data_IF_416537045231
#
_entry.id   IF_416537045231
#
_cell.length_a   1.000
_cell.length_b   1.000
_cell.length_c   1.000
_cell.angle_alpha   90.00
_cell.angle_beta   90.00
_cell.angle_gamma   90.00
#
_symmetry.space_group_name_H-M   'P 1'
#
loop_
_entity.id
_entity.type
_entity.pdbx_description
1 polymer ?
#
# COMPACT_ATOMS: atom_id res chain seq x y z
N UNK A 1 7.16 -32.23 -4.47
CA UNK A 1 6.98 -31.93 -5.59
C UNK A 1 8.53 -31.67 -6.62
N UNK A 2 8.80 -32.90 -7.21
CA UNK A 2 10.26 -32.78 -7.69
C UNK A 2 10.23 -31.73 -9.06
N UNK A 3 11.46 -30.55 -9.06
CA UNK A 3 11.64 -29.58 -9.67
C UNK A 3 11.78 -30.22 -11.60
N UNK A 4 11.40 -31.08 -11.47
CA UNK A 4 11.66 -31.60 -12.83
C UNK A 4 10.73 -33.10 -13.58
N UNK A 5 8.97 -32.53 -12.23
CA UNK A 5 8.16 -33.09 -13.05
C UNK A 5 6.88 -32.65 -13.87
N UNK A 6 8.14 -32.15 -14.61
CA UNK A 6 6.56 -31.29 -15.88
C UNK A 6 6.08 -32.61 -16.49
N UNK A 7 5.09 -32.91 -16.33
CA UNK A 7 3.73 -33.78 -17.10
C UNK A 7 3.81 -33.57 -18.83
N UNK A 8 3.94 -32.66 -18.95
CA UNK A 8 3.90 -31.71 -20.23
C UNK A 8 2.42 -31.85 -20.66
N UNK A 9 1.86 -31.22 -20.00
CA UNK A 9 0.35 -31.45 -20.23
C UNK A 9 0.37 -29.61 -20.62
N UNK A 10 -0.43 -29.26 -21.59
CA UNK A 10 -0.82 -28.20 -21.66
C UNK A 10 -1.35 -27.34 -20.34
N UNK A 11 -1.41 -25.70 -20.58
CA UNK A 11 -1.86 -25.17 -19.70
C UNK A 11 -3.61 -25.07 -19.58
N UNK A 12 -4.31 -25.60 -18.66
CA UNK A 12 -5.71 -24.75 -18.28
C UNK A 12 -5.60 -23.26 -19.41
N UNK A 13 -6.70 -23.29 -20.43
CA UNK A 13 -7.24 -22.27 -21.51
C UNK A 13 -7.65 -21.35 -20.28
N UNK A 14 -7.24 -20.05 -20.94
CA UNK A 14 -7.87 -18.76 -20.23
C UNK A 14 -8.46 -18.01 -21.38
N UNK A 15 -9.53 -17.49 -20.70
CA UNK A 15 -10.34 -16.47 -21.53
C UNK A 15 -9.89 -15.08 -21.64
N UNK A 16 -8.62 -15.34 -21.10
CA UNK A 16 -7.52 -13.70 -21.35
C UNK A 16 -7.42 -13.66 -22.60
N UNK A 17 -7.49 -12.47 -23.35
CA UNK A 17 -6.85 -12.29 -24.16
C UNK A 17 -5.76 -12.23 -24.57
N UNK A 18 -4.64 -12.29 -25.51
CA UNK A 18 -3.47 -12.36 -25.57
C UNK A 18 -2.42 -11.25 -25.39
N UNK A 19 -2.82 -10.04 -25.01
CA UNK A 19 -2.77 -8.54 -24.60
C UNK A 19 -2.84 -8.17 -23.22
N UNK A 20 -4.22 -8.68 -22.80
CA UNK A 20 -4.22 -9.08 -21.19
C UNK A 20 -3.76 -8.66 -20.12
N UNK A 21 -3.91 -8.08 -19.07
CA UNK A 21 -3.48 -8.39 -17.89
C UNK A 21 -4.39 -8.56 -17.00
N UNK A 22 -4.41 -9.50 -15.83
CA UNK A 22 -4.77 -9.74 -14.99
C UNK A 22 -5.13 -8.68 -13.79
N UNK A 23 -6.22 -8.07 -14.05
CA UNK A 23 -7.03 -6.87 -13.71
C UNK A 23 -6.61 -7.04 -11.74
N UNK A 24 -5.89 -6.07 -11.32
CA UNK A 24 -5.53 -6.14 -9.64
C UNK A 24 -6.82 -5.03 -9.26
N UNK A 25 -6.97 -3.97 -9.90
CA UNK A 25 -7.84 -2.78 -9.21
C UNK A 25 -8.25 -1.95 -10.68
N UNK A 26 -9.11 -1.11 -10.41
CA UNK A 26 -10.06 -0.20 -11.09
C UNK A 26 -9.45 1.45 -10.21
N UNK A 27 -7.89 1.41 -9.95
CA UNK A 27 -8.07 2.64 -9.22
C UNK A 27 -7.60 3.62 -10.43
N UNK A 28 -6.53 3.22 -11.64
CA UNK A 28 -6.27 4.25 -12.31
C UNK A 28 -6.98 4.15 -13.51
N UNK A 29 -8.34 3.13 -13.32
CA UNK A 29 -9.16 3.17 -14.83
C UNK A 29 -9.38 4.96 -15.30
N UNK A 30 -9.33 4.96 -16.57
CA UNK A 30 -9.47 6.03 -17.42
C UNK A 30 -8.36 6.95 -16.91
N UNK A 31 -6.97 6.94 -16.57
CA UNK A 31 -6.14 7.90 -16.40
C UNK A 31 -5.30 7.13 -17.16
N UNK A 32 -4.45 8.54 -18.00
CA UNK A 32 -3.43 8.18 -18.73
C UNK A 32 -2.23 8.90 -18.62
N UNK A 33 -0.89 7.50 -18.25
CA UNK A 33 0.01 7.65 -17.67
C UNK A 33 0.92 7.55 -18.66
N UNK A 34 2.33 8.54 -18.85
CA UNK A 34 3.40 8.93 -19.69
C UNK A 34 4.13 8.37 -18.80
N UNK A 35 4.73 7.18 -19.11
CA UNK A 35 6.10 6.76 -18.93
C UNK A 35 7.56 6.44 -19.70
N UNK A 36 8.26 7.40 -18.72
CA UNK A 36 9.48 8.38 -19.55
C UNK A 36 10.65 7.19 -19.00
N UNK A 37 11.21 6.44 -19.88
CA UNK A 37 12.10 5.35 -19.49
C UNK A 37 13.85 5.97 -20.30
N UNK A 38 14.78 6.23 -19.03
CA UNK A 38 15.81 6.53 -19.27
C UNK A 38 17.18 5.63 -19.23
N UNK A 39 18.08 6.24 -19.86
CA UNK A 39 19.12 5.36 -19.72
C UNK A 39 20.13 5.04 -18.60
N UNK A 40 19.53 3.74 -18.40
CA UNK A 40 19.97 3.15 -17.17
C UNK A 40 19.85 1.84 -17.28
N UNK A 41 20.40 0.55 -16.27
CA UNK A 41 20.52 -0.31 -16.69
C UNK A 41 18.96 -0.86 -16.12
N UNK A 42 18.28 -0.52 -15.04
CA UNK A 42 17.08 -0.37 -14.57
C UNK A 42 15.68 -0.31 -15.47
N UNK A 43 16.26 0.22 -16.67
CA UNK A 43 15.37 -0.02 -17.41
C UNK A 43 14.23 -0.64 -18.67
N UNK A 44 15.35 -2.15 -18.04
CA UNK A 44 15.02 -3.59 -18.19
C UNK A 44 13.79 -3.94 -17.34
N UNK A 45 13.26 -3.05 -16.37
CA UNK A 45 12.09 -3.21 -15.86
C UNK A 45 10.83 -2.01 -15.91
N UNK A 46 11.45 -1.68 -17.52
CA UNK A 46 10.05 -0.55 -17.37
C UNK A 46 8.54 -1.52 -18.20
N UNK A 47 9.02 -2.88 -18.72
CA UNK A 47 7.74 -3.36 -19.29
C UNK A 47 6.93 -4.03 -18.24
N UNK A 48 7.55 -3.94 -17.13
CA UNK A 48 7.19 -4.38 -15.75
C UNK A 48 5.96 -3.78 -15.16
N UNK A 49 6.38 -2.28 -14.81
CA UNK A 49 6.17 -1.05 -14.73
C UNK A 49 5.04 -0.68 -15.67
N UNK A 50 5.00 -0.71 -17.11
CA UNK A 50 3.89 -0.74 -17.79
C UNK A 50 2.63 -1.64 -17.42
N UNK A 51 3.02 -2.56 -17.18
CA UNK A 51 1.98 -3.69 -17.13
C UNK A 51 1.59 -3.69 -16.16
N UNK A 52 2.34 -3.48 -14.84
CA UNK A 52 1.60 -3.12 -13.33
C UNK A 52 0.51 -2.15 -13.45
N UNK A 53 0.92 -0.94 -13.67
CA UNK A 53 -0.02 0.31 -14.30
C UNK A 53 -0.94 -0.33 -15.19
N UNK A 54 -1.43 -0.61 -15.96
CA UNK A 54 -2.24 -1.69 -16.90
C UNK A 54 -3.46 -2.42 -15.89
N UNK A 55 -2.55 -2.64 -14.97
CA UNK A 55 -3.15 -3.93 -13.68
C UNK A 55 -4.04 -3.28 -13.39
N UNK A 56 -3.64 -1.82 -12.62
CA UNK A 56 -4.83 -1.28 -12.00
C UNK A 56 -5.66 -0.32 -12.99
N UNK A 57 -5.49 -0.20 -14.24
CA UNK A 57 -6.05 0.40 -15.07
C UNK A 57 -6.08 1.71 -15.98
N UNK A 58 -4.81 1.76 -15.80
CA UNK A 58 -4.31 2.79 -16.65
C UNK A 58 -3.74 2.59 -18.01
N UNK A 59 -4.26 3.68 -19.04
CA UNK A 59 -3.74 3.50 -20.06
C UNK A 59 -2.19 4.18 -20.20
N UNK A 60 -1.23 3.55 -21.15
CA UNK A 60 0.10 3.98 -20.58
C UNK A 60 0.57 3.81 -21.75
N UNK A 61 1.11 5.15 -22.21
CA UNK A 61 1.72 5.47 -23.09
C UNK A 61 3.72 5.68 -22.82
N UNK A 62 4.38 5.05 -23.61
CA UNK A 62 5.85 4.89 -23.46
C UNK A 62 6.49 5.78 -24.00
N UNK A 63 7.66 6.82 -23.35
CA UNK A 63 8.41 7.62 -24.36
C UNK A 63 10.01 6.94 -23.45
N UNK A 64 10.93 6.79 -24.58
CA UNK A 64 11.69 5.89 -24.11
C UNK A 64 13.46 6.85 -24.72
N UNK A 65 14.51 7.10 -23.77
CA UNK A 65 15.35 7.36 -24.56
C UNK A 65 16.07 6.77 -25.46
N UNK A 66 16.86 7.53 -26.34
CA UNK A 66 18.18 7.04 -27.03
C UNK A 66 18.82 6.10 -26.10
N UNK A 67 19.67 6.28 -25.43
CA UNK A 67 20.54 5.10 -23.80
C UNK A 67 19.25 4.22 -23.49
N UNK A 68 18.37 4.95 -23.08
CA UNK A 68 17.48 3.29 -22.39
C UNK A 68 16.98 2.20 -23.62
N UNK A 69 16.65 2.16 -24.81
CA UNK A 69 16.57 1.88 -25.94
C UNK A 69 18.12 0.42 -25.82
N UNK A 70 19.49 0.90 -25.40
CA UNK A 70 20.21 0.23 -24.99
C UNK A 70 20.07 -0.92 -24.17
N UNK A 71 18.99 -0.89 -23.09
CA UNK A 71 19.04 -1.93 -22.05
C UNK A 71 17.55 -3.04 -21.82
N UNK A 72 16.93 -2.01 -22.89
CA UNK A 72 16.01 -3.01 -23.56
C UNK A 72 15.25 -2.96 -24.99
N UNK A 73 14.45 -3.83 -24.97
CA UNK A 73 14.39 -3.45 -26.76
C UNK A 73 12.82 -3.00 -26.57
N UNK A 74 12.51 -2.47 -28.14
CA UNK A 74 11.22 -1.34 -28.13
C UNK A 74 9.89 -2.23 -27.74
N UNK A 75 10.15 -3.43 -28.50
CA UNK A 75 9.21 -4.05 -28.89
C UNK A 75 8.73 -4.54 -27.18
N UNK A 76 9.23 -4.86 -26.18
CA UNK A 76 9.13 -5.17 -25.35
C UNK A 76 8.42 -3.95 -24.29
N UNK A 77 8.39 -2.91 -24.61
CA UNK A 77 7.88 -2.00 -24.46
C UNK A 77 6.14 -1.83 -24.84
N UNK A 78 6.31 -1.61 -26.46
CA UNK A 78 5.23 -1.56 -27.15
C UNK A 78 4.44 -2.82 -26.54
N UNK A 79 4.96 -4.31 -26.30
CA UNK A 79 4.13 -5.27 -25.92
C UNK A 79 3.53 -4.58 -24.33
N UNK A 80 4.01 -4.15 -23.77
CA UNK A 80 3.82 -4.07 -22.75
C UNK A 80 3.01 -2.81 -22.52
N UNK A 81 2.57 -2.14 -23.69
CA UNK A 81 1.74 -0.47 -23.56
C UNK A 81 0.72 -1.09 -24.27
N UNK A 82 0.65 -1.58 -25.38
CA UNK A 82 -0.40 -2.37 -26.09
C UNK A 82 -0.13 -0.85 -27.25
N UNK A 83 0.56 -0.07 -27.36
CA UNK A 83 1.05 0.97 -28.14
C UNK A 83 2.22 1.30 -28.42
N UNK A 84 2.58 2.28 -29.83
CA UNK A 84 4.14 2.83 -29.96
C UNK A 84 5.18 3.48 -28.77
N UNK A 85 6.07 3.16 -29.03
CA UNK A 85 6.81 3.43 -28.35
C UNK A 85 7.19 4.85 -28.69
N UNK A 86 7.10 6.32 -28.31
CA UNK A 86 7.77 7.23 -28.69
C UNK A 86 9.41 7.50 -28.07
N UNK A 87 9.95 7.57 -29.27
CA UNK A 87 11.59 7.68 -29.31
C UNK A 87 11.99 8.99 -29.92
N UNK A 88 11.00 9.77 -30.43
CA UNK A 88 11.57 10.70 -31.34
C UNK A 88 10.17 11.59 -31.27
N UNK A 89 10.35 13.37 -31.57
CA UNK A 89 9.06 13.72 -31.49
C UNK A 89 8.90 14.37 -33.16
N UNK A 90 8.17 13.86 -33.65
CA UNK A 90 7.37 13.79 -35.14
C UNK A 90 6.19 14.83 -34.79
N UNK A 91 5.47 15.45 -36.09
CA UNK A 91 4.53 16.30 -36.67
C UNK A 91 3.41 15.55 -35.52
N UNK A 92 3.09 14.94 -34.78
CA UNK A 92 2.07 14.77 -33.92
C UNK A 92 2.15 15.66 -32.64
N UNK A 93 3.45 16.06 -32.42
CA UNK A 93 3.87 16.61 -30.83
C UNK A 93 3.21 16.04 -29.93
N UNK A 94 3.66 14.91 -29.59
CA UNK A 94 3.86 13.73 -28.96
C UNK A 94 3.90 14.33 -27.52
N UNK A 95 4.96 15.47 -27.18
CA UNK A 95 5.44 16.12 -25.91
C UNK A 95 4.23 16.88 -25.48
N UNK A 96 3.64 17.61 -26.37
CA UNK A 96 2.41 18.65 -25.69
C UNK A 96 1.00 17.96 -25.88
N UNK A 97 0.59 17.01 -25.56
CA UNK A 97 -0.51 15.95 -25.79
C UNK A 97 -1.48 17.04 -25.25
N UNK A 98 -1.96 17.81 -25.83
CA UNK A 98 -3.10 18.88 -25.68
C UNK A 98 -4.53 17.61 -26.39
N UNK A 99 -4.44 17.13 -27.28
CA UNK A 99 -5.30 16.30 -27.63
C UNK A 99 -5.97 15.16 -27.04
N UNK A 100 -4.63 14.72 -25.90
CA UNK A 100 -5.34 13.39 -25.41
C UNK A 100 -4.09 13.73 -24.32
N UNK A 101 -4.47 14.53 -22.94
CA UNK A 101 -3.73 14.66 -21.94
C UNK A 101 -3.06 13.35 -21.22
N UNK A 102 -1.35 13.46 -20.72
CA UNK A 102 -1.73 12.78 -19.62
C UNK A 102 -2.13 13.34 -18.11
N UNK A 103 -2.61 12.71 -17.28
CA UNK A 103 -2.60 12.85 -15.85
C UNK A 103 -1.50 12.95 -15.10
N UNK A 104 -0.86 12.05 -15.29
CA UNK A 104 0.59 11.59 -14.69
C UNK A 104 1.87 11.63 -15.43
N UNK A 105 3.30 12.09 -15.36
CA UNK A 105 4.17 11.82 -16.06
C UNK A 105 5.02 10.83 -14.69
N UNK A 106 5.56 10.03 -15.45
CA UNK A 106 6.29 8.69 -14.35
C UNK A 106 7.70 8.89 -14.43
N UNK A 107 8.93 9.58 -14.78
CA UNK A 107 10.28 9.01 -14.52
C UNK A 107 10.65 7.72 -14.24
N UNK A 108 11.08 6.36 -14.90
CA UNK A 108 11.19 5.23 -14.03
C UNK A 108 11.96 4.61 -14.98
N UNK A 109 13.37 4.26 -14.90
CA UNK A 109 14.26 4.77 -14.07
C UNK A 109 14.84 6.25 -14.14
N UNK A 110 15.02 7.25 -13.25
CA UNK A 110 15.53 8.70 -13.58
C UNK A 110 16.95 8.40 -12.91
N UNK A 111 17.43 8.19 -14.07
CA UNK A 111 19.09 8.75 -13.91
C UNK A 111 19.69 10.37 -13.43
N UNK A 112 20.45 10.43 -12.92
CA UNK A 112 21.20 11.57 -12.46
C UNK A 112 21.36 13.16 -12.99
N UNK A 113 21.39 12.51 -14.72
CA UNK A 113 21.69 13.34 -16.34
C UNK A 113 20.04 13.75 -16.10
N UNK A 114 18.92 12.71 -16.41
CA UNK A 114 17.85 13.49 -16.85
C UNK A 114 17.16 14.55 -15.81
N UNK A 115 17.25 13.90 -14.35
CA UNK A 115 17.17 15.06 -12.98
C UNK A 115 17.69 16.42 -13.55
N UNK A 116 19.06 16.29 -13.71
CA UNK A 116 19.54 17.56 -13.75
C UNK A 116 19.17 18.40 -14.76
N UNK A 117 19.37 18.08 -16.20
CA UNK A 117 18.59 18.37 -17.07
C UNK A 117 17.21 19.02 -17.17
N UNK A 118 16.14 18.37 -16.19
CA UNK A 118 14.65 18.77 -15.57
C UNK A 118 14.88 20.01 -14.90
N UNK A 119 15.68 19.94 -14.40
CA UNK A 119 15.97 21.05 -12.94
C UNK A 119 16.16 22.22 -13.50
N UNK A 120 17.14 22.28 -15.11
CA UNK A 120 17.89 23.19 -15.60
C UNK A 120 16.49 23.66 -17.03
N UNK A 121 15.99 23.07 -17.32
CA UNK A 121 14.90 23.30 -18.61
C UNK A 121 15.62 22.91 -19.66
N UNK A 122 16.51 22.17 -19.90
CA UNK A 122 17.24 21.00 -21.18
C UNK A 122 16.30 20.19 -21.62
N UNK A 123 15.66 19.82 -22.94
CA UNK A 123 15.11 19.44 -23.75
C UNK A 123 15.54 19.03 -25.27
N UNK A 124 16.90 18.44 -24.92
CA UNK A 124 17.53 17.80 -25.73
C UNK A 124 16.99 16.27 -26.58
N UNK A 125 16.74 15.51 -25.64
CA UNK A 125 15.76 14.57 -25.86
C UNK A 125 14.31 14.52 -25.98
N UNK A 126 13.65 13.34 -26.52
CA UNK A 126 12.31 13.31 -26.33
C UNK A 126 11.78 12.96 -25.44
N UNK A 127 12.18 12.23 -23.85
CA UNK A 127 11.98 12.20 -22.98
C UNK A 127 12.10 13.83 -22.24
N UNK A 128 13.07 14.01 -22.05
CA UNK A 128 13.45 15.77 -21.51
C UNK A 128 12.58 16.75 -22.41
N UNK A 129 12.45 16.68 -23.49
CA UNK A 129 11.11 17.97 -24.20
C UNK A 129 10.00 17.60 -23.35
N UNK A 130 9.58 16.54 -23.56
CA UNK A 130 8.65 15.92 -22.79
C UNK A 130 7.94 16.50 -21.07
N UNK A 131 9.58 16.36 -20.39
CA UNK A 131 9.45 16.88 -19.05
C UNK A 131 9.22 18.06 -18.86
N UNK A 132 9.82 19.37 -19.89
CA UNK A 132 9.66 20.19 -19.67
C UNK A 132 8.12 20.78 -20.40
N UNK A 133 7.27 19.98 -21.13
CA UNK A 133 5.89 20.01 -21.15
C UNK A 133 4.87 19.75 -20.08
N UNK A 134 5.48 18.87 -19.47
CA UNK A 134 4.88 18.31 -18.27
C UNK A 134 5.02 18.95 -17.13
N UNK A 135 6.69 19.57 -16.71
CA UNK A 135 6.35 20.66 -15.50
C UNK A 135 5.36 21.94 -16.01
N UNK A 136 5.50 22.46 -17.20
CA UNK A 136 4.43 23.68 -16.97
C UNK A 136 2.89 23.39 -17.27
N UNK A 137 2.45 21.72 -17.34
CA UNK A 137 1.23 21.54 -17.03
C UNK A 137 0.92 20.91 -15.93
N UNK A 138 1.63 20.22 -15.21
CA UNK A 138 2.45 20.49 -13.08
C UNK A 138 1.70 22.01 -12.99
N UNK A 139 2.23 22.74 -13.36
CA UNK A 139 2.26 24.47 -12.55
C UNK A 139 0.81 25.04 -13.04
N UNK A 140 0.13 24.26 -14.28
CA UNK A 140 -1.08 24.09 -14.28
C UNK A 140 -2.20 23.65 -13.06
N UNK A 141 -1.82 22.83 -12.75
CA UNK A 141 -2.45 21.92 -12.24
C UNK A 141 -3.20 21.29 -12.69
N UNK A 142 -2.64 20.47 -14.52
CA UNK A 142 -3.29 20.04 -14.99
C UNK A 142 -2.78 18.66 -15.18
N UNK A 143 -1.56 18.43 -14.44
CA UNK A 143 -1.00 17.03 -14.50
C UNK A 143 0.31 16.72 -13.31
N UNK A 144 0.18 15.59 -13.04
CA UNK A 144 1.32 15.32 -11.73
C UNK A 144 2.60 14.69 -12.30
N UNK A 145 3.67 15.02 -11.91
CA UNK A 145 5.36 14.92 -12.46
C UNK A 145 5.91 13.50 -11.34
N UNK A 146 6.03 12.49 -11.69
CA UNK A 146 7.14 11.64 -10.34
C UNK A 146 8.39 10.81 -10.97
N UNK A 147 9.13 11.09 -10.09
CA UNK A 147 10.30 11.26 -10.75
C UNK A 147 11.14 9.96 -9.42
N UNK A 148 11.39 8.65 -10.05
CA UNK A 148 11.55 7.48 -9.46
C UNK A 148 13.45 7.40 -9.45
N UNK A 149 14.05 7.75 -8.80
CA UNK A 149 15.78 8.01 -8.66
C UNK A 149 16.50 6.80 -8.73
N UNK A 150 17.31 6.78 -9.75
CA UNK A 150 18.16 4.91 -9.69
C UNK A 150 19.12 5.17 -10.03
N UNK A 151 20.41 5.09 -9.50
CA UNK A 151 21.84 5.29 -9.92
C UNK A 151 22.35 4.56 -8.51
N UNK A 152 24.07 4.83 -9.30
CA UNK A 152 24.87 3.84 -7.93
C UNK A 152 25.64 5.51 -6.95
N UNK A 153 25.29 4.90 -5.90
CA UNK A 153 25.76 5.42 -4.83
C UNK A 153 27.05 6.66 -4.70
N UNK A 154 27.74 6.53 -5.71
CA UNK A 154 28.84 7.66 -6.18
C UNK A 154 28.64 8.59 -6.56
N UNK A 155 27.40 8.39 -7.38
CA UNK A 155 26.62 9.30 -8.17
C UNK A 155 25.21 10.54 -7.83
N UNK A 156 25.30 10.33 -6.35
CA UNK A 156 24.93 10.93 -5.08
C UNK A 156 25.90 11.67 -4.47
N UNK A 157 25.95 13.06 -5.29
CA UNK A 157 26.15 14.05 -4.69
C UNK A 157 25.55 15.69 -4.56
N UNK A 158 26.07 16.62 -3.94
CA UNK A 158 25.41 17.99 -4.21
C UNK A 158 24.73 18.49 -4.84
N UNK A 159 25.34 18.12 -6.23
CA UNK A 159 24.25 18.71 -7.55
C UNK A 159 23.21 17.82 -8.13
N UNK A 160 23.12 16.42 -7.39
CA UNK A 160 21.38 15.96 -7.26
C UNK A 160 20.75 16.35 -6.47
N UNK A 161 21.28 16.64 -4.76
CA UNK A 161 20.72 16.90 -4.23
C UNK A 161 20.23 18.42 -4.14
N UNK A 162 20.63 19.50 -4.72
CA UNK A 162 20.23 20.49 -5.38
C UNK A 162 19.45 20.47 -6.30
N UNK A 163 19.61 19.72 -7.61
CA UNK A 163 18.76 19.54 -8.96
C UNK A 163 17.58 19.10 -7.93
N UNK A 164 17.27 18.01 -7.51
CA UNK A 164 16.34 17.13 -6.66
C UNK A 164 14.87 18.36 -5.92
N UNK A 165 15.37 19.29 -4.71
CA UNK A 165 15.42 20.05 -4.10
C UNK A 165 14.61 21.28 -5.17
N UNK A 166 15.53 21.84 -5.90
CA UNK A 166 14.79 22.51 -6.69
C UNK A 166 13.02 22.03 -7.43
N UNK A 167 13.48 20.68 -7.51
CA UNK A 167 12.12 20.15 -8.70
C UNK A 167 11.55 19.97 -7.98
N UNK A 168 11.48 19.60 -6.42
CA UNK A 168 10.56 19.24 -5.26
C UNK A 168 10.14 20.39 -5.34
N UNK A 169 10.89 21.59 -4.55
CA UNK A 169 10.04 22.53 -4.44
C UNK A 169 8.96 23.49 -5.60
N UNK A 170 8.94 23.05 -6.60
CA UNK A 170 8.40 23.22 -7.87
C UNK A 170 6.89 22.30 -7.74
N UNK A 171 7.33 21.10 -7.00
CA UNK A 171 6.10 20.10 -7.08
C UNK A 171 6.08 18.85 -7.36
N UNK A 172 7.68 18.94 -8.00
CA UNK A 172 7.94 17.38 -8.57
C UNK A 172 7.63 16.34 -7.40
N UNK A 173 7.46 15.40 -7.86
CA UNK A 173 7.04 14.18 -6.38
C UNK A 173 8.01 12.87 -6.40
N UNK A 174 9.34 13.13 -5.68
CA UNK A 174 10.08 11.56 -5.93
C UNK A 174 9.77 10.73 -5.05
N UNK A 175 9.83 9.59 -5.66
CA UNK A 175 9.30 8.10 -5.07
C UNK A 175 10.56 7.86 -4.40
N UNK A 176 10.99 7.58 -3.30
CA UNK A 176 11.95 6.73 -2.48
C UNK A 176 12.50 5.82 -2.82
N UNK A 177 14.09 5.82 -3.63
CA UNK A 177 14.48 4.40 -4.04
C UNK A 177 14.50 3.49 -3.34
N UNK A 178 14.54 2.41 -3.52
CA UNK A 178 15.11 1.07 -2.47
C UNK A 178 16.47 1.28 -2.56
N UNK A 179 16.86 1.67 -1.27
CA UNK A 179 18.20 1.68 -1.23
C UNK A 179 18.88 0.16 -0.33
N UNK A 180 19.93 0.00 -1.68
CA UNK A 180 20.22 -1.36 -1.11
C UNK A 180 21.70 -1.43 -1.99
N UNK A 181 22.65 -1.83 -1.41
CA UNK A 181 24.12 -2.55 -1.91
C UNK A 181 25.14 -1.23 -2.51
N UNK A 182 24.65 0.48 -1.89
CA UNK A 182 25.37 1.44 -1.99
C UNK A 182 25.06 1.96 -2.99
N UNK A 183 23.64 1.29 -3.73
CA UNK A 183 22.79 1.78 -5.09
C UNK A 183 21.33 2.03 -4.69
N UNK A 184 21.23 4.00 -5.18
CA UNK A 184 19.54 4.01 -5.40
C UNK A 184 18.85 2.76 -6.18
N UNK A 185 18.23 1.84 -6.27
CA UNK A 185 17.64 0.99 -6.79
C UNK A 185 16.18 1.76 -7.12
N UNK A 186 15.46 0.92 -8.44
CA UNK A 186 13.93 1.54 -8.85
C UNK A 186 13.23 0.71 -7.46
N UNK A 187 12.17 1.11 -7.22
CA UNK A 187 11.10 0.71 -6.35
C UNK A 187 10.72 -0.91 -6.99
N UNK A 188 10.19 -1.54 -6.26
CA UNK A 188 9.01 -2.19 -7.53
C UNK A 188 7.83 -1.68 -7.44
N UNK A 189 7.50 -2.47 -8.58
CA UNK A 189 6.20 -2.12 -9.69
C UNK A 189 5.08 -1.75 -8.61
N UNK A 190 4.62 -2.29 -7.72
CA UNK A 190 3.68 -1.75 -6.56
C UNK A 190 3.87 -1.01 -6.28
N UNK A 191 5.09 -0.50 -5.72
CA UNK A 191 5.33 0.87 -4.76
C UNK A 191 5.13 1.96 -5.90
N UNK A 192 5.63 2.12 -7.23
CA UNK A 192 5.43 2.92 -8.52
C UNK A 192 3.73 3.09 -8.57
N UNK A 193 3.14 2.17 -8.90
CA UNK A 193 2.14 2.20 -9.04
C UNK A 193 0.97 2.83 -7.66
N UNK A 194 1.38 2.42 -6.61
CA UNK A 194 1.03 3.00 -5.54
C UNK A 194 0.61 5.18 -5.31
N UNK A 195 2.49 5.32 -5.47
CA UNK A 195 2.61 6.57 -5.98
C UNK A 195 2.47 7.59 -6.55
N UNK A 196 1.63 6.82 -8.22
CA UNK A 196 1.02 7.27 -9.46
C UNK A 196 -0.53 7.43 -8.98
N UNK A 197 -1.05 6.24 -8.15
CA UNK A 197 -2.39 6.04 -7.77
C UNK A 197 -2.48 7.33 -6.15
N UNK A 198 -1.82 7.30 -5.60
CA UNK A 198 -1.73 8.86 -4.83
C UNK A 198 -1.72 10.17 -4.84
N UNK A 199 -0.86 10.23 -6.15
CA UNK A 199 -0.67 11.61 -6.78
C UNK A 199 -1.72 11.92 -7.44
N UNK A 200 -2.70 11.34 -7.75
CA UNK A 200 -3.93 11.37 -8.81
C UNK A 200 -5.20 11.30 -7.66
N UNK A 201 -5.13 11.01 -6.66
CA UNK A 201 -6.20 10.52 -5.55
C UNK A 201 -6.60 12.16 -5.45
N UNK A 202 -8.13 12.33 -5.33
CA UNK A 202 -8.80 13.54 -4.80
C UNK A 202 -9.58 13.19 -3.55
N UNK A 203 -9.58 11.46 -2.89
CA UNK A 203 -9.66 11.57 -1.68
C UNK A 203 -9.47 12.53 -0.67
N UNK A 204 -10.45 12.72 0.53
CA UNK A 204 -10.39 13.71 1.68
C UNK A 204 -9.57 13.05 2.52
N UNK A 205 -8.45 11.60 1.91
CA UNK A 205 -8.14 11.36 3.22
C UNK A 205 -6.49 11.28 2.57
N UNK A 206 -5.98 12.02 1.39
CA UNK A 206 -4.99 12.54 1.46
C UNK A 206 -4.64 13.15 2.32
N UNK A 207 -3.33 12.97 2.87
CA UNK A 207 -2.46 13.44 3.83
C UNK A 207 -3.03 12.98 5.55
N UNK A 208 -3.85 11.99 5.72
CA UNK A 208 -4.69 12.00 6.91
C UNK A 208 -3.40 10.69 7.89
N UNK A 209 -3.25 11.27 8.92
CA UNK A 209 -2.96 10.17 9.39
C UNK A 209 -3.41 9.03 10.16
N UNK A 210 -3.39 7.94 10.04
CA UNK A 210 -4.18 6.99 10.16
C UNK A 210 -3.61 5.52 10.47
N UNK A 211 -3.90 5.29 11.63
CA UNK A 211 -2.99 4.09 12.36
C UNK A 211 -3.71 2.75 12.40
N UNK A 212 -3.40 1.61 11.38
CA UNK A 212 -4.48 0.74 11.37
C UNK A 212 -3.51 -0.75 12.17
N UNK A 213 -4.09 -1.55 12.95
CA UNK A 213 -3.49 -2.46 13.97
C UNK A 213 -3.85 -3.65 13.15
N UNK A 214 -3.15 -4.83 13.08
CA UNK A 214 -3.42 -5.99 12.76
C UNK A 214 -2.57 -7.76 13.04
N UNK A 215 -3.47 -8.28 13.22
CA UNK A 215 -2.58 -9.29 13.60
C UNK A 215 -2.88 -9.89 14.70
N UNK A 216 -2.02 -10.67 15.56
CA UNK A 216 -2.08 -10.74 17.22
C UNK A 216 -1.66 -10.48 17.68
N UNK A 217 -1.75 -9.89 19.51
CA UNK A 217 -1.11 -9.87 19.94
C UNK A 217 -0.89 -10.54 21.05
N UNK A 218 0.83 -11.38 20.76
CA UNK A 218 0.68 -12.87 21.69
C UNK A 218 1.09 -12.13 23.17
N UNK A 219 1.05 -13.46 24.32
CA UNK A 219 1.11 -13.12 25.56
C UNK A 219 2.04 -14.22 25.92
N UNK A 220 3.31 -13.76 26.59
CA UNK A 220 4.26 -15.20 26.70
C UNK A 220 3.79 -15.87 27.91
N UNK A 221 3.99 -17.16 28.39
CA UNK A 221 3.90 -17.77 29.16
C UNK A 221 5.43 -18.16 29.52
N UNK A 222 6.78 -18.43 29.08
CA UNK A 222 8.08 -18.66 29.35
C UNK A 222 9.00 -18.18 28.46
N UNK A 223 9.98 -18.03 28.21
CA UNK A 223 11.05 -17.93 26.94
C UNK A 223 10.73 -18.46 26.01
N UNK A 224 9.59 -19.27 25.68
CA UNK A 224 10.03 -20.08 24.46
C UNK A 224 8.49 -19.58 24.19
N UNK A 225 7.40 -20.20 25.02
CA UNK A 225 5.86 -20.63 24.42
C UNK A 225 4.99 -19.23 24.92
N UNK A 226 4.15 -18.81 23.85
CA UNK A 226 3.33 -17.76 23.98
C UNK A 226 1.67 -18.20 23.28
N UNK A 227 0.80 -18.03 24.19
CA UNK A 227 -0.81 -17.48 24.20
C UNK A 227 -0.86 -16.90 22.42
N UNK A 228 -1.69 -17.05 21.50
CA UNK A 228 -1.73 -16.69 20.30
C UNK A 228 -3.01 -16.58 19.67
N UNK A 229 -4.05 -15.46 18.84
CA UNK A 229 -5.46 -15.51 18.61
C UNK A 229 -4.67 -16.06 17.11
N UNK A 230 -5.51 -17.04 16.68
CA UNK A 230 -5.35 -17.49 15.03
C UNK A 230 -5.44 -16.77 14.08
N UNK A 231 -5.66 -15.27 14.23
CA UNK A 231 -5.95 -14.16 13.25
C UNK A 231 -4.32 -13.99 12.38
N UNK A 232 -4.41 -14.05 11.64
CA UNK A 232 -3.24 -13.65 10.45
C UNK A 232 -3.17 -12.07 10.46
N UNK A 233 -3.88 -11.30 10.52
CA UNK A 233 -3.98 -9.80 10.07
C UNK A 233 -4.26 -9.17 8.64
N UNK A 234 -4.54 -10.15 8.13
CA UNK A 234 -4.83 -9.81 6.54
C UNK A 234 -5.80 -8.86 6.21
N UNK A 235 -6.83 -8.81 6.95
CA UNK A 235 -7.99 -8.05 6.85
C UNK A 235 -7.42 -6.32 7.03
N UNK A 236 -6.76 -6.40 8.33
CA UNK A 236 -6.49 -4.98 8.84
C UNK A 236 -4.78 -4.43 7.43
N UNK A 237 -4.30 -5.42 7.57
CA UNK A 237 -3.26 -5.13 6.29
C UNK A 237 -3.88 -4.60 4.85
N UNK A 238 -5.06 -5.31 4.25
CA UNK A 238 -5.61 -5.12 3.06
C UNK A 238 -6.28 -3.39 2.97
N UNK A 239 -6.67 -3.25 4.49
CA UNK A 239 -7.38 -1.61 5.01
C UNK A 239 -6.50 -0.66 4.82
N UNK A 240 -5.09 -0.91 5.63
CA UNK A 240 -3.89 -0.13 5.42
C UNK A 240 -3.36 0.24 3.99
N UNK A 241 -3.47 -0.81 3.03
CA UNK A 241 -3.12 -0.52 1.80
C UNK A 241 -4.19 0.10 0.81
N UNK A 242 -5.22 -0.08 1.32
CA UNK A 242 -6.46 0.19 0.79
C UNK A 242 -6.43 2.12 1.16
N UNK A 243 -6.18 2.63 2.50
CA UNK A 243 -5.75 3.85 2.71
C UNK A 243 -4.90 4.73 1.86
N UNK A 244 -3.92 4.23 1.95
CA UNK A 244 -2.81 4.22 1.27
C UNK A 244 -2.67 4.67 0.04
N UNK A 245 -3.52 3.59 -0.56
CA UNK A 245 -4.44 4.32 -2.22
C UNK A 245 -4.72 5.57 -2.62
N UNK A 246 -5.61 5.90 -1.58
CA UNK A 246 -6.55 6.57 -0.96
C UNK A 246 -5.71 8.31 -0.73
N UNK A 247 -4.49 8.00 -0.32
CA UNK A 247 -3.53 9.06 -0.18
C UNK A 247 -3.65 8.81 1.38
N UNK A 248 -3.83 8.44 2.18
CA UNK A 248 -3.83 8.79 3.58
C UNK A 248 -2.15 8.54 3.84
N UNK A 249 -1.74 8.83 5.06
CA UNK A 249 -0.43 8.86 5.83
C UNK A 249 -0.58 7.44 6.43
N UNK A 250 -0.93 6.32 6.45
CA UNK A 250 -1.49 5.26 6.78
C UNK A 250 0.37 4.63 7.05
N UNK A 251 -0.04 3.48 8.58
CA UNK A 251 0.62 2.85 9.15
C UNK A 251 0.14 1.79 9.67
N UNK A 252 1.07 0.61 9.76
CA UNK A 252 0.35 -1.04 10.01
C UNK A 252 1.18 -1.02 11.82
N UNK A 253 0.98 -1.69 12.49
CA UNK A 253 0.65 -1.92 13.76
C UNK A 253 0.83 -3.52 13.90
N UNK A 254 1.60 -4.32 13.49
CA UNK A 254 1.17 -5.76 13.33
C UNK A 254 2.13 -6.51 13.95
N UNK A 255 1.47 -7.84 14.55
CA UNK A 255 1.51 -8.90 15.12
C UNK A 255 2.72 -9.14 15.19
N UNK A 256 3.16 -9.73 15.72
CA UNK A 256 4.11 -11.07 15.12
C UNK A 256 3.73 -12.31 14.72
N UNK A 257 4.31 -12.56 13.34
CA UNK A 257 3.79 -14.00 12.93
C UNK A 257 2.58 -13.92 12.16
N UNK A 258 1.93 -12.60 12.27
CA UNK A 258 1.35 -11.90 11.45
C UNK A 258 1.10 -11.96 9.78
N UNK A 259 0.44 -11.62 8.71
CA UNK A 259 0.69 -11.74 7.48
C UNK A 259 1.23 -10.21 6.89
N UNK A 260 2.14 -10.28 6.14
CA UNK A 260 3.45 -8.77 5.69
C UNK A 260 2.23 -8.62 4.40
N UNK A 261 2.27 -7.39 4.13
CA UNK A 261 1.39 -6.58 3.40
C UNK A 261 2.91 -6.34 1.75
N UNK A 262 2.50 -6.64 0.42
CA UNK A 262 3.83 -6.04 -0.27
C UNK A 262 3.76 -4.56 -0.28
N UNK A 263 2.55 -3.46 -0.48
CA UNK A 263 2.62 -2.64 -0.31
C UNK A 263 3.11 -1.83 0.47
N UNK A 264 4.35 -0.36 0.08
CA UNK A 264 5.12 0.08 0.86
C UNK A 264 4.05 0.69 2.18
N UNK A 265 4.12 0.20 2.27
CA UNK A 265 3.49 0.54 4.58
C UNK A 265 4.00 0.44 5.26
N UNK A 266 4.39 1.58 5.95
CA UNK A 266 5.42 1.34 7.21
C UNK A 266 4.63 0.93 8.33
N UNK A 267 5.76 -0.38 8.36
CA UNK A 267 5.28 -1.26 9.76
C UNK A 267 6.14 -1.56 10.47
N UNK A 268 5.44 -1.15 12.33
CA UNK A 268 6.02 -1.37 13.05
C UNK A 268 5.19 -2.85 13.71
N UNK A 269 6.74 -3.84 13.80
CA UNK A 269 5.46 -5.34 15.06
C UNK A 269 6.05 -4.50 15.75
N UNK A 270 4.77 -5.42 16.19
CA UNK A 270 4.94 -5.81 18.03
C UNK A 270 5.00 -7.06 18.36
N UNK A 271 5.46 -7.52 19.28
CA UNK A 271 6.02 -9.39 19.70
C UNK A 271 5.19 -9.39 20.80
N UNK A 272 4.67 -8.57 21.43
CA UNK A 272 4.11 -8.87 23.00
C UNK A 272 3.09 -7.86 23.18
N UNK A 273 1.20 -8.26 23.81
CA UNK A 273 0.61 -7.40 23.98
C UNK A 273 1.19 -6.26 24.84
N UNK A 274 2.27 -6.24 25.37
CA UNK A 274 2.52 -4.99 26.33
C UNK A 274 3.27 -3.99 25.26
N UNK A 275 3.99 -4.58 24.54
CA UNK A 275 4.34 -3.85 23.15
C UNK A 275 3.47 -3.21 22.01
N UNK A 276 2.24 -4.14 22.10
CA UNK A 276 1.31 -3.05 21.08
C UNK A 276 0.53 -2.48 21.84
N UNK A 277 0.32 -2.16 23.19
CA UNK A 277 -0.76 -1.62 23.89
C UNK A 277 0.48 -0.06 23.72
N UNK A 278 1.92 -0.25 23.96
CA UNK A 278 2.69 0.91 23.89
C UNK A 278 3.07 1.25 23.47
N UNK A 279 2.98 0.71 21.94
CA UNK A 279 3.21 1.30 20.35
C UNK A 279 1.87 2.30 20.06
N UNK A 280 0.47 1.64 20.65
CA UNK A 280 -0.70 2.31 19.87
C UNK A 280 -1.11 3.32 20.80
N UNK A 281 -0.62 3.47 22.45
CA UNK A 281 -0.76 4.72 22.66
C UNK A 281 -0.24 5.62 22.54
N UNK A 282 1.42 5.41 22.61
CA UNK A 282 2.37 6.32 21.79
C UNK A 282 1.96 6.71 20.55
N UNK A 283 1.38 6.12 19.51
CA UNK A 283 0.97 6.34 18.41
C UNK A 283 -0.59 7.43 18.44
N UNK A 284 -1.13 7.59 19.61
CA UNK A 284 -2.30 8.10 19.20
C UNK A 284 -2.17 9.39 20.25
N UNK A 285 -1.11 9.31 21.22
CA UNK A 285 -0.54 10.29 22.03
C UNK A 285 0.04 11.13 21.07
N UNK A 286 1.11 10.78 19.56
CA UNK A 286 1.46 11.22 19.12
C UNK A 286 0.86 12.22 18.11
N UNK A 287 -0.39 12.04 18.22
CA UNK A 287 -1.79 12.84 17.23
C UNK A 287 -2.10 11.67 15.95
N UNK A 288 -3.09 11.06 15.64
CA UNK A 288 -3.57 10.40 14.62
C UNK A 288 -4.69 10.87 14.09
N UNK A 289 -5.03 11.04 13.23
CA UNK A 289 -6.32 11.14 12.93
C UNK A 289 -7.69 10.18 12.74
N UNK A 290 -7.50 9.03 12.50
CA UNK A 290 -8.10 7.72 12.51
C UNK A 290 -7.07 6.65 13.18
N UNK A 291 -8.06 5.92 14.07
CA UNK A 291 -7.58 4.82 14.11
C UNK A 291 -8.19 3.42 13.87
N UNK A 292 -7.58 2.28 13.25
CA UNK A 292 -8.31 1.48 12.85
C UNK A 292 -7.92 -0.08 13.98
N UNK A 293 -9.11 -0.30 14.67
CA UNK A 293 -8.20 -1.12 15.57
C UNK A 293 -8.76 -3.05 15.26
N UNK A 294 -8.05 -3.28 13.91
CA UNK A 294 -8.19 -4.88 13.32
C UNK A 294 -7.70 -6.33 13.96
N UNK A 295 -6.75 -5.38 15.10
CA UNK A 295 -5.56 -6.79 15.54
C UNK A 295 -6.55 -7.56 16.28
N UNK A 296 -6.12 -8.97 16.58
CA UNK A 296 -6.89 -10.10 17.56
C UNK A 296 -5.79 -9.81 18.64
N UNK A 297 -6.42 -9.00 19.31
CA UNK A 297 -5.69 -9.18 20.93
C UNK A 297 -6.17 -9.70 21.67
N UNK A 298 -5.60 -10.08 22.70
CA UNK A 298 -5.48 -11.23 23.46
C UNK A 298 -6.57 -10.62 24.82
N UNK A 299 -7.30 -10.98 25.39
CA UNK A 299 -8.44 -10.88 26.64
C UNK A 299 -7.78 -11.28 27.36
N UNK A 300 -7.05 -12.15 27.33
CA UNK A 300 -6.11 -12.54 28.45
C UNK A 300 -4.83 -12.59 28.57
N UNK A 301 -3.81 -12.90 29.98
CA UNK A 301 -2.61 -13.06 29.99
C UNK A 301 -1.72 -13.88 31.41
N UNK A 302 -1.23 -14.83 31.34
CA UNK A 302 -0.54 -15.61 32.29
C UNK A 302 -1.10 -14.34 33.58
N UNK A 303 -0.82 -14.71 34.70
CA UNK A 303 -0.79 -13.78 35.57
C UNK A 303 0.78 -13.48 36.66
N UNK A 304 1.09 -14.90 35.71
CA UNK A 304 3.12 -14.59 36.27
C UNK A 304 3.58 -15.43 34.63
N UNK A 305 4.27 -14.46 34.02
CA UNK A 305 5.02 -15.41 33.37
C UNK A 305 6.37 -15.71 33.67
N UNK A 306 6.77 -16.94 33.57
CA UNK A 306 8.10 -17.85 33.99
C UNK A 306 9.26 -16.96 33.14
N UNK A 307 10.47 -16.37 33.57
CA UNK A 307 11.59 -16.75 33.47
C UNK A 307 11.96 -17.82 32.99
N UNK A 308 12.84 -18.15 31.68
CA UNK A 308 13.25 -19.17 31.05
C UNK A 308 12.57 -20.56 30.88
N UNK A 309 12.72 -21.52 30.56
CA UNK A 309 12.04 -22.38 29.95
C UNK A 309 10.95 -23.17 30.71
N UNK A 310 9.71 -23.31 30.88
CA UNK A 310 9.29 -24.45 32.12
C UNK A 310 9.53 -25.67 31.59
N UNK A 311 9.99 -26.70 32.43
CA UNK A 311 10.57 -27.75 31.98
C UNK A 311 9.76 -28.82 31.15
N UNK A 312 9.94 -29.58 30.58
CA UNK A 312 8.84 -30.90 29.89
C UNK A 312 9.42 -32.01 30.57
N UNK A 313 7.76 -32.93 30.67
CA UNK A 313 7.73 -33.94 31.49
C UNK A 313 6.58 -34.14 33.08
N UNK A 314 5.95 -33.12 32.61
CA UNK A 314 4.97 -32.89 33.71
C UNK A 314 3.69 -33.34 33.32
N UNK A 315 3.34 -34.09 33.94
CA UNK A 315 1.84 -35.02 33.72
C UNK A 315 0.93 -33.72 33.21
N UNK A 316 0.57 -32.67 33.85
CA UNK A 316 -0.02 -31.21 33.29
C UNK A 316 0.55 -30.19 33.73
N UNK A 317 0.20 -29.09 32.70
CA UNK A 317 0.90 -27.56 33.01
C UNK A 317 -0.38 -26.38 33.33
N UNK A 318 -0.91 -26.34 34.48
CA UNK A 318 -1.88 -25.27 34.90
C UNK A 318 -1.51 -24.15 34.42
N UNK A 319 -1.89 -22.91 33.98
CA UNK A 319 -2.19 -21.74 33.51
C UNK A 319 -3.27 -21.18 34.51
N UNK A 320 -2.76 -20.26 35.52
CA UNK A 320 -3.78 -18.98 35.66
C UNK A 320 -3.82 -17.92 35.19
N UNK A 321 -4.69 -17.01 33.98
CA UNK A 321 -4.74 -16.60 33.54
C UNK A 321 -5.67 -15.60 34.12
N UNK A 322 -5.10 -13.81 33.91
CA UNK A 322 -5.78 -12.57 34.45
C UNK A 322 -6.58 -11.64 32.90
N UNK A 323 -7.55 -10.91 33.22
CA UNK A 323 -7.76 -10.13 32.32
C UNK A 323 -6.64 -8.76 31.16
N UNK A 324 -6.37 -8.90 30.44
CA UNK A 324 -5.78 -7.83 29.73
C UNK A 324 -6.78 -6.33 29.96
N UNK A 325 -6.14 -5.39 29.86
CA UNK A 325 -6.68 -4.21 29.69
C UNK A 325 -7.36 -3.85 27.67
N UNK A 326 -7.85 -3.31 27.64
CA UNK A 326 -9.00 -3.08 26.35
C UNK A 326 -8.05 -1.81 25.75
N UNK A 327 -6.98 -2.20 24.84
CA UNK A 327 -6.33 -1.51 24.36
C UNK A 327 -7.06 0.05 23.55
N UNK A 328 -8.19 -1.06 22.93
CA UNK A 328 -9.11 0.32 22.03
C UNK A 328 -9.65 1.32 22.95
N UNK A 329 -9.76 1.31 24.08
CA UNK A 329 -10.68 1.51 25.05
C UNK A 329 -9.64 3.01 26.00
N UNK A 330 -8.09 2.39 26.16
CA UNK A 330 -6.92 3.26 26.40
C UNK A 330 -6.58 4.18 25.00
N UNK A 331 -7.20 3.85 24.26
CA UNK A 331 -6.66 4.86 22.98
C UNK A 331 -7.79 5.59 22.78
N UNK A 332 -8.97 5.33 22.74
CA UNK A 332 -9.72 6.64 23.11
C UNK A 332 -9.99 7.37 24.11
N UNK A 333 -9.38 6.81 25.51
CA UNK A 333 -9.24 8.01 26.47
C UNK A 333 -8.49 8.50 25.98
N UNK A 334 -7.34 8.36 25.41
CA UNK A 334 -5.97 9.02 25.37
C UNK A 334 -6.01 9.94 24.38
N UNK A 335 -7.15 9.95 22.90
CA UNK A 335 -7.29 11.10 22.60
C UNK A 335 -8.79 10.70 22.15
N UNK A 336 -9.59 11.02 22.71
CA UNK A 336 -11.38 11.31 22.19
C UNK A 336 -11.73 11.73 20.83
N UNK A 337 -10.77 12.94 20.35
CA UNK A 337 -11.23 13.16 19.08
C UNK A 337 -10.93 12.34 18.04
N UNK A 338 -9.87 11.40 18.00
CA UNK A 338 -9.42 10.10 16.93
C UNK A 338 -10.91 9.55 16.19
N UNK A 339 -10.75 9.54 15.22
CA UNK A 339 -12.20 8.55 14.85
C UNK A 339 -11.55 7.30 14.83
N UNK A 340 -12.74 6.76 15.21
CA UNK A 340 -12.15 4.79 15.37
C UNK A 340 -13.15 4.01 14.91
N UNK A 341 -12.56 3.27 13.97
CA UNK A 341 -13.04 2.07 13.50
C UNK A 341 -12.67 0.77 14.34
N UNK A 342 -13.94 0.40 14.92
CA UNK A 342 -13.78 -0.98 15.81
C UNK A 342 -13.92 -2.19 14.87
N UNK A 343 -13.49 -3.46 16.11
CA UNK A 343 -14.21 -4.62 14.62
C UNK A 343 -14.25 -5.65 16.07
N UNK A 344 -15.33 -6.01 15.74
CA UNK A 344 -16.38 -7.29 16.40
C UNK A 344 -16.32 -8.22 16.16
N UNK A 345 -16.01 -9.94 15.99
CA UNK A 345 -15.88 -11.02 15.99
C UNK A 345 -16.47 -11.66 16.99
N UNK A 346 -17.25 -12.73 16.55
CA UNK A 346 -18.14 -13.85 17.25
C UNK A 346 -18.24 -14.40 16.67
N UNK A 347 -18.52 -16.22 17.70
CA UNK A 347 -19.07 -17.41 17.03
C UNK A 347 -20.09 -18.05 17.24
N UNK A 348 -20.94 -18.90 16.86
CA UNK A 348 -21.95 -19.60 17.14
C UNK A 348 -23.33 -18.39 17.51
N UNK A 349 -23.55 -17.04 17.18
CA UNK A 349 -24.53 -16.17 16.82
C UNK A 349 -25.42 -16.28 15.66
N UNK A 350 -26.14 -15.40 15.90
CA UNK A 350 -26.99 -15.18 14.84
C UNK A 350 -26.46 -13.65 14.36
N UNK A 351 -27.21 -13.15 12.93
CA UNK A 351 -26.64 -12.01 12.58
C UNK A 351 -27.34 -10.85 13.41
N UNK A 352 -28.57 -11.15 14.16
CA UNK A 352 -29.30 -9.87 14.89
C UNK A 352 -28.55 -9.92 16.15
N UNK A 353 -28.32 -10.93 16.82
CA UNK A 353 -26.86 -10.59 18.12
C UNK A 353 -25.46 -10.21 17.34
N UNK A 354 -24.98 -10.35 16.55
CA UNK A 354 -23.77 -9.96 16.10
C UNK A 354 -24.62 -8.30 16.38
N UNK A 355 -25.09 -7.78 15.34
CA UNK A 355 -25.31 -6.29 15.72
C UNK A 355 -25.64 -5.71 16.78
N UNK A 356 -26.53 -6.43 17.66
CA UNK A 356 -26.76 -6.02 18.75
C UNK A 356 -25.49 -5.64 19.86
N UNK A 357 -24.53 -6.48 19.45
CA UNK A 357 -22.99 -6.63 20.33
C UNK A 357 -22.53 -5.32 19.66
N UNK A 358 -22.50 -5.58 18.48
CA UNK A 358 -21.63 -4.11 17.81
C UNK A 358 -22.53 -2.77 17.83
N UNK A 359 -23.85 -3.02 18.27
CA UNK A 359 -24.08 -1.54 18.57
C UNK A 359 -23.48 -0.85 19.66
N UNK A 360 -23.35 -1.93 20.53
CA UNK A 360 -23.22 -1.47 21.76
C UNK A 360 -22.00 -0.55 22.22
N UNK A 361 -20.84 -0.18 21.10
CA UNK A 361 -19.73 0.38 20.79
C UNK A 361 -19.74 1.64 20.06
N UNK A 362 -21.01 1.73 19.80
CA UNK A 362 -20.99 3.15 18.86
C UNK A 362 -21.28 4.15 19.12
N UNK A 363 -21.21 4.16 20.98
CA UNK A 363 -21.03 5.02 21.75
C UNK A 363 -19.97 5.61 21.80
N UNK A 364 -19.15 5.09 21.53
CA UNK A 364 -17.52 5.56 21.87
C UNK A 364 -16.92 5.12 19.96
N UNK A 365 -16.81 4.63 19.25
CA UNK A 365 -16.86 3.80 17.90
C UNK A 365 -17.62 4.25 16.93
N UNK A 366 -17.26 5.41 16.23
CA UNK A 366 -17.84 5.55 14.76
C UNK A 366 -18.65 5.07 13.79
N UNK A 367 -17.73 3.69 13.85
CA UNK A 367 -18.36 2.52 13.06
C UNK A 367 -17.68 1.12 13.69
N UNK A 368 -18.33 0.44 13.20
CA UNK A 368 -18.06 -1.39 13.75
C UNK A 368 -18.22 -1.96 12.61
N UNK A 369 -16.93 -2.88 12.34
CA UNK A 369 -17.21 -4.12 11.33
C UNK A 369 -17.02 -4.94 12.28
N UNK A 370 -18.12 -5.74 11.99
CA UNK A 370 -18.65 -6.84 13.10
C UNK A 370 -18.74 -8.21 11.90
N UNK A 371 -17.57 -9.31 12.22
CA UNK A 371 -17.98 -10.44 11.25
C UNK A 371 -18.15 -11.50 12.25
N UNK A 372 -18.19 -12.76 11.70
CA UNK A 372 -18.58 -14.15 12.66
C UNK A 372 -18.09 -15.01 11.87
N UNK A 373 -17.22 -16.26 12.10
CA UNK A 373 -16.84 -17.26 12.31
C UNK A 373 -17.39 -17.82 10.90
N UNK A 374 -18.87 -18.16 10.90
CA UNK A 374 -19.62 -18.81 9.75
C UNK A 374 -19.45 -17.60 8.48
N UNK A 375 -19.49 -16.70 8.23
CA UNK A 375 -19.39 -15.82 7.54
C UNK A 375 -17.75 -15.98 6.85
N UNK A 376 -16.88 -16.95 7.19
CA UNK A 376 -15.50 -16.85 6.27
C UNK A 376 -15.84 -17.88 5.53
N UNK A 377 -15.29 -17.96 4.30
CA UNK A 377 -15.02 -18.57 3.41
C UNK A 377 -13.47 -19.01 2.50
N UNK A 378 -12.81 -19.94 3.41
CA UNK A 378 -11.83 -20.05 2.67
C UNK A 378 -10.60 -18.67 3.27
N UNK A 379 -10.30 -18.24 2.00
CA UNK A 379 -9.06 -16.90 2.85
C UNK A 379 -10.15 -15.51 3.17
N UNK A 380 -11.64 -15.61 2.54
CA UNK A 380 -12.41 -14.68 2.53
C UNK A 380 -13.41 -14.41 3.38
N UNK A 381 -13.93 -13.03 3.50
CA UNK A 381 -15.13 -12.77 4.71
C UNK A 381 -16.07 -12.10 4.81
N UNK A 382 -17.07 -12.32 4.83
CA UNK A 382 -18.37 -10.88 5.03
C UNK A 382 -18.07 -10.04 6.57
N UNK A 383 -18.65 -8.95 6.02
CA UNK A 383 -18.79 -8.97 7.65
C UNK A 383 -20.04 -7.37 7.14
N UNK A 384 -20.44 -6.82 8.43
CA UNK A 384 -21.47 -6.00 8.15
C UNK A 384 -20.55 -4.54 8.89
N UNK A 385 -20.63 -3.71 8.34
CA UNK A 385 -20.33 -2.11 8.78
C UNK A 385 -21.81 -1.37 9.86
N UNK A 386 -21.23 -1.70 10.78
CA UNK A 386 -22.80 -1.46 11.78
C UNK A 386 -22.43 0.13 12.01
N UNK A 387 -23.26 1.42 11.63
CA UNK A 387 -23.45 2.48 12.60
C UNK A 387 -24.40 3.00 12.71
N UNK A 388 -24.23 4.09 13.54
CA UNK A 388 -25.64 5.01 13.92
C UNK A 388 -26.62 5.35 12.68
N UNK A 389 -26.48 5.17 11.57
CA UNK A 389 -27.28 5.22 10.34
C UNK A 389 -27.86 3.74 10.11
N UNK A 390 -27.23 2.78 10.36
CA UNK A 390 -27.95 1.35 9.47
C UNK A 390 -26.72 0.65 9.95
N UNK A 391 -27.13 -0.86 9.48
CA UNK A 391 -26.12 -1.99 8.87
C UNK A 391 -25.69 -2.11 7.15
N UNK A 392 -24.79 -2.01 6.95
CA UNK A 392 -24.49 -2.38 5.91
C UNK A 392 -23.52 -3.41 5.21
N UNK A 393 -24.04 -4.60 4.73
CA UNK A 393 -23.12 -6.20 4.60
C UNK A 393 -22.35 -5.73 3.46
N UNK A 394 -21.07 -6.52 3.56
CA UNK A 394 -19.90 -5.96 2.77
C UNK A 394 -19.29 -7.50 2.82
N UNK A 395 -19.55 -8.07 1.21
CA UNK A 395 -19.16 -9.70 1.14
C UNK A 395 -18.07 -10.21 1.04
N UNK A 396 -16.50 -9.37 1.21
CA UNK A 396 -15.38 -9.54 0.90
C UNK A 396 -14.18 -8.52 1.45
N UNK A 397 -13.36 -8.99 1.81
CA UNK A 397 -11.50 -8.22 2.62
C UNK A 397 -11.63 -7.05 2.03
N UNK A 398 -11.60 -7.27 0.24
CA UNK A 398 -11.64 -5.93 -0.54
C UNK A 398 -12.67 -5.11 -0.18
N UNK A 399 -13.74 -5.45 -0.18
CA UNK A 399 -14.82 -4.47 -0.26
C UNK A 399 -14.94 -4.29 0.98
N UNK A 400 -14.19 -4.52 2.59
CA UNK A 400 -14.89 -4.44 3.70
C UNK A 400 -13.40 -2.69 3.77
N UNK A 401 -12.62 -3.26 3.11
CA UNK A 401 -11.14 -2.65 3.40
C UNK A 401 -11.96 -1.07 2.65
N UNK A 402 -12.66 -1.00 1.15
CA UNK A 402 -12.92 0.04 0.64
C UNK A 402 -14.14 0.67 1.26
N UNK A 403 -15.13 -0.10 1.94
CA UNK A 403 -16.07 0.37 2.72
C UNK A 403 -15.99 1.03 4.17
N UNK A 404 -14.39 0.95 4.62
CA UNK A 404 -13.98 1.39 5.66
C UNK A 404 -13.43 2.95 5.63
N UNK A 405 -12.77 2.53 4.36
CA UNK A 405 -11.92 3.85 3.57
C UNK A 405 -13.12 5.05 3.18
N UNK A 406 -14.49 4.59 2.51
CA UNK A 406 -14.97 5.17 1.73
C UNK A 406 -16.19 6.14 3.40
N UNK A 407 -16.01 4.99 4.40
CA UNK A 407 -16.29 5.22 5.86
C UNK A 407 -15.63 6.95 6.17
N UNK A 408 -14.26 6.79 6.36
CA UNK A 408 -13.82 7.58 6.68
C UNK A 408 -13.27 8.95 6.00
N UNK A 409 -14.06 8.68 4.49
CA UNK A 409 -13.87 10.02 3.33
C UNK A 409 -15.24 10.74 3.87
N UNK A 410 -16.27 10.45 4.32
CA UNK A 410 -17.08 10.67 4.97
C UNK A 410 -17.07 11.24 5.89
N UNK A 411 -16.08 11.44 6.98
CA UNK A 411 -15.56 12.25 8.00
C UNK A 411 -14.81 13.68 7.76
N UNK A 412 -13.93 13.51 6.46
CA UNK A 412 -13.28 14.61 5.90
C UNK A 412 -13.82 15.32 5.31
#
# INVERSE_FOLDING_TARGET
MSLYDWDFRAPTPSTMGDHDVPRASDRLAGRRIALLVTGGIAAMKAPEVARGLRRHGADVVAFASEDALRYIAREALEWATLGPVVTGLTWAAEHLSDSSPFDAYLVAPATHSTIAKMAHGIGDTVVTATLISALGRMEQGRAQVLVAPTMHGTMHNAQLVDNARRLAAQGVRFITPRDAYGKHNLPDTETLCIAVGRSLTASPLAGRKIMVTAGPTPVPIDGVRRIVNRFRGRLGAQVAEELIWRGADAELILGDGAWRPKAPIPVTVTRTYDEYRDTVLARVKAGIWAGVYSAGVADYRPKAAVQGKIASGQASLMLELEPTEKVIDLAMEADPRAHTVAFKYLEGVSEEELIRVAAKRLDRAGVVVATRGEDTRGTDQRALLVTKDGVTPVENKRAIAAAIAGYLEGLG
#
